data_IF_177246824045
#
_entry.id   IF_177246824045
#
_cell.length_a   1.000
_cell.length_b   1.000
_cell.length_c   1.000
_cell.angle_alpha   90.00
_cell.angle_beta   90.00
_cell.angle_gamma   90.00
#
_symmetry.space_group_name_H-M   'P 1'
#
loop_
_entity.id
_entity.type
_entity.pdbx_description
1 polymer ?
#
# COMPACT_ATOMS: atom_id res chain seq x y z
N UNK A 1 38.19 -50.88 -36.06
CA UNK A 1 37.32 -50.57 -34.59
C UNK A 1 38.35 -49.16 -33.84
N UNK A 2 37.04 -48.25 -33.78
CA UNK A 2 37.54 -47.11 -32.86
C UNK A 2 37.97 -47.41 -31.72
N UNK A 3 39.12 -46.87 -31.25
CA UNK A 3 39.46 -46.48 -29.92
C UNK A 3 38.52 -45.38 -28.92
N UNK A 4 37.76 -45.62 -27.73
CA UNK A 4 36.77 -45.20 -27.47
C UNK A 4 37.38 -44.07 -26.12
N UNK A 5 38.17 -42.91 -26.57
CA UNK A 5 38.69 -42.06 -25.85
C UNK A 5 37.86 -41.98 -24.44
N UNK A 6 37.56 -42.27 -23.56
CA UNK A 6 37.10 -41.98 -22.38
C UNK A 6 37.72 -40.42 -21.87
N UNK A 7 37.08 -39.55 -22.07
CA UNK A 7 37.38 -38.07 -21.72
C UNK A 7 37.38 -38.37 -20.08
N UNK A 8 38.62 -38.46 -19.22
CA UNK A 8 38.42 -38.68 -17.93
C UNK A 8 38.59 -36.95 -17.33
N UNK A 9 37.50 -36.16 -17.28
CA UNK A 9 37.40 -35.34 -16.83
C UNK A 9 37.66 -35.21 -15.07
N UNK A 10 38.55 -34.46 -15.20
CA UNK A 10 39.61 -34.48 -13.26
C UNK A 10 38.58 -34.66 -12.44
N UNK A 11 38.18 -35.25 -11.15
CA UNK A 11 38.29 -35.04 -10.26
C UNK A 11 37.66 -34.12 -9.68
N UNK A 12 38.79 -32.77 -9.59
CA UNK A 12 38.78 -31.74 -8.99
C UNK A 12 38.17 -30.63 -9.91
N UNK A 13 37.53 -30.53 -11.23
CA UNK A 13 37.13 -29.92 -11.58
C UNK A 13 35.28 -29.56 -11.41
N UNK A 14 35.36 -30.60 -11.03
CA UNK A 14 33.94 -30.91 -11.06
C UNK A 14 33.35 -30.29 -9.55
N UNK A 15 34.35 -30.46 -8.79
CA UNK A 15 34.23 -29.82 -7.00
C UNK A 15 34.33 -28.26 -7.01
N UNK A 16 35.27 -27.50 -7.76
CA UNK A 16 35.65 -26.44 -8.16
C UNK A 16 34.25 -26.09 -8.39
N UNK A 17 33.76 -26.47 -9.98
CA UNK A 17 32.17 -26.06 -10.05
C UNK A 17 30.97 -25.90 -9.47
N UNK A 18 30.86 -27.07 -8.65
CA UNK A 18 30.20 -27.05 -7.43
C UNK A 18 30.30 -26.33 -6.69
N UNK A 19 31.41 -25.83 -5.80
CA UNK A 19 31.82 -24.85 -4.83
C UNK A 19 31.48 -23.52 -5.41
N UNK A 20 31.83 -23.69 -6.65
CA UNK A 20 31.34 -21.52 -7.23
C UNK A 20 29.73 -21.56 -7.77
N UNK A 21 29.20 -22.47 -7.87
CA UNK A 21 27.30 -22.87 -8.20
C UNK A 21 27.10 -22.99 -6.77
N UNK A 22 27.55 -23.43 -5.41
CA UNK A 22 27.06 -22.82 -4.01
C UNK A 22 27.58 -21.52 -3.83
N UNK A 23 28.81 -21.36 -4.19
CA UNK A 23 28.70 -19.78 -3.67
C UNK A 23 28.11 -18.27 -4.40
N UNK A 24 27.53 -18.97 -5.46
CA UNK A 24 27.10 -18.11 -6.59
C UNK A 24 25.69 -18.13 -5.76
N UNK A 25 24.89 -19.43 -5.63
CA UNK A 25 23.59 -19.21 -5.17
C UNK A 25 23.33 -18.38 -3.66
N UNK A 26 24.71 -18.36 -2.67
CA UNK A 26 24.98 -18.10 -1.47
C UNK A 26 24.81 -16.87 -1.66
N UNK A 27 25.79 -16.11 -2.36
CA UNK A 27 25.93 -14.61 -2.71
C UNK A 27 24.55 -13.84 -3.14
N UNK A 28 24.59 -14.80 -4.59
CA UNK A 28 22.61 -13.79 -4.64
C UNK A 28 21.66 -14.05 -3.66
N UNK A 29 21.61 -15.18 -3.11
CA UNK A 29 20.80 -14.93 -1.88
C UNK A 29 20.87 -13.84 -0.70
N UNK A 30 22.27 -14.10 -0.38
CA UNK A 30 22.60 -12.66 0.21
C UNK A 30 22.35 -11.19 -0.08
N UNK A 31 22.82 -10.97 -1.42
CA UNK A 31 22.44 -9.71 -2.63
C UNK A 31 20.68 -9.92 -2.40
N UNK A 32 20.44 -10.46 -2.29
CA UNK A 32 19.05 -10.25 -3.03
C UNK A 32 18.11 -9.84 -1.14
N UNK A 33 18.92 -10.75 -0.18
CA UNK A 33 18.60 -9.96 1.33
C UNK A 33 18.57 -8.89 1.11
N UNK A 34 19.67 -8.41 0.72
CA UNK A 34 20.28 -6.84 1.38
C UNK A 34 19.64 -6.06 0.38
N UNK A 35 19.07 -6.24 -0.83
CA UNK A 35 18.11 -5.30 -1.71
C UNK A 35 17.08 -5.13 -1.40
N UNK A 36 16.54 -6.13 -0.94
CA UNK A 36 15.00 -5.85 0.14
C UNK A 36 15.19 -4.99 1.30
N UNK A 37 16.41 -5.46 2.08
CA UNK A 37 16.28 -4.73 3.02
C UNK A 37 16.64 -2.96 2.80
N UNK A 38 17.26 -2.53 1.51
CA UNK A 38 17.56 -0.79 1.30
C UNK A 38 16.33 -0.37 0.65
N UNK A 39 15.30 -1.79 -0.33
CA UNK A 39 14.31 -1.42 -0.97
C UNK A 39 13.13 -0.62 0.18
N UNK A 40 13.41 -1.53 1.51
CA UNK A 40 12.01 -1.27 2.21
C UNK A 40 12.66 0.32 3.08
N UNK A 41 13.26 0.42 3.47
CA UNK A 41 14.69 1.43 4.09
C UNK A 41 14.68 2.92 3.23
N UNK A 42 14.49 2.83 1.39
CA UNK A 42 14.38 4.03 1.30
C UNK A 42 12.99 5.01 0.40
N UNK A 43 11.81 3.89 1.03
CA UNK A 43 10.49 4.30 0.67
C UNK A 43 9.86 5.42 1.36
N UNK A 44 10.21 6.72 1.61
CA UNK A 44 8.95 8.10 1.97
C UNK A 44 8.31 7.01 2.27
N UNK A 45 7.72 7.03 3.60
CA UNK A 45 6.09 6.69 4.23
C UNK A 45 5.22 8.27 3.70
N UNK A 46 4.18 7.72 2.77
CA UNK A 46 3.16 9.23 2.64
C UNK A 46 2.63 9.78 4.13
N UNK A 47 2.49 8.62 5.15
CA UNK A 47 2.14 9.55 6.29
C UNK A 47 3.54 10.05 6.99
N UNK A 48 4.81 10.17 6.60
CA UNK A 48 5.89 10.69 7.18
C UNK A 48 6.24 12.21 6.09
N UNK A 49 5.49 12.12 4.99
CA UNK A 49 5.54 13.17 4.50
C UNK A 49 4.28 14.22 3.92
N UNK A 50 3.40 13.68 4.46
CA UNK A 50 1.89 14.74 4.01
C UNK A 50 1.40 14.60 5.42
N UNK A 51 0.48 15.52 5.88
CA UNK A 51 -0.67 15.69 6.56
C UNK A 51 -2.09 16.25 6.43
N UNK A 52 -2.92 15.71 6.45
CA UNK A 52 -4.49 16.49 6.68
C UNK A 52 -4.79 17.70 7.11
N UNK A 53 -4.96 18.47 6.62
CA UNK A 53 -5.60 19.98 7.25
C UNK A 53 -6.57 19.91 7.57
N UNK A 54 -7.89 19.39 7.07
CA UNK A 54 -9.03 18.99 7.95
C UNK A 54 -9.06 17.02 7.79
N UNK A 55 -9.25 16.37 8.52
CA UNK A 55 -9.27 14.73 8.79
C UNK A 55 -10.30 14.51 9.10
N UNK A 56 -11.61 15.48 9.34
CA UNK A 56 -12.88 15.07 9.54
C UNK A 56 -13.39 15.82 9.08
N UNK A 57 -14.64 15.29 8.28
CA UNK A 57 -16.02 15.45 7.64
C UNK A 57 -17.26 15.43 8.39
N UNK A 58 -18.33 16.39 8.07
CA UNK A 58 -19.62 15.65 9.07
C UNK A 58 -20.67 16.43 7.65
N UNK A 59 -21.36 15.61 7.53
CA UNK A 59 -22.91 16.12 6.45
C UNK A 59 -24.07 15.11 7.57
N UNK A 60 -25.06 15.84 7.74
CA UNK A 60 -26.10 15.32 8.51
C UNK A 60 -26.29 14.69 9.60
N UNK A 61 -25.15 14.80 10.55
CA UNK A 61 -24.60 13.64 11.61
C UNK A 61 -23.99 12.69 11.51
N UNK A 62 -23.43 12.44 9.71
CA UNK A 62 -22.61 11.31 9.44
C UNK A 62 -21.10 12.03 9.52
N UNK A 63 -20.26 11.31 10.11
CA UNK A 63 -18.85 11.74 10.24
C UNK A 63 -17.80 10.58 9.39
N UNK A 64 -17.35 11.57 9.11
CA UNK A 64 -16.23 10.92 7.89
C UNK A 64 -14.92 10.96 8.30
N UNK A 65 -13.80 10.49 8.79
CA UNK A 65 -12.63 10.63 9.16
C UNK A 65 -11.46 10.27 7.73
N UNK A 66 -10.58 10.61 7.33
CA UNK A 66 -9.33 9.93 6.70
C UNK A 66 -8.15 10.33 7.22
N UNK A 67 -7.84 9.41 7.45
CA UNK A 67 -5.85 9.56 8.07
C UNK A 67 -5.08 8.43 7.60
N UNK A 68 -4.13 8.95 7.30
CA UNK A 68 -2.95 8.17 6.59
C UNK A 68 -2.94 6.69 8.46
N UNK A 69 -2.42 5.61 7.48
CA UNK A 69 -1.75 4.45 8.34
C UNK A 69 -0.78 5.02 9.35
N UNK A 70 -0.11 4.78 10.58
CA UNK A 70 0.45 4.88 10.94
C UNK A 70 1.25 3.54 11.33
N UNK A 71 2.91 3.47 11.47
CA UNK A 71 3.32 2.47 12.25
C UNK A 71 2.68 1.78 13.60
N UNK A 72 2.70 1.00 13.68
CA UNK A 72 2.15 0.32 15.35
C UNK A 72 0.36 0.37 15.32
N UNK A 73 -0.27 0.84 14.04
CA UNK A 73 -1.52 0.56 13.87
C UNK A 73 -2.24 -1.34 13.43
N UNK A 74 -3.19 -1.33 13.82
CA UNK A 74 -3.33 -2.84 13.47
C UNK A 74 -4.09 -2.81 11.65
N UNK A 75 -4.01 -1.65 11.52
CA UNK A 75 -4.08 -1.44 9.94
C UNK A 75 -2.68 -1.38 9.33
N UNK A 76 -1.24 -1.34 9.77
CA UNK A 76 -0.58 -0.65 9.11
C UNK A 76 0.34 -2.47 8.33
N UNK A 77 0.87 -2.21 6.86
CA UNK A 77 1.28 -3.64 6.54
C UNK A 77 2.30 -2.62 5.82
N UNK A 78 3.59 -3.01 5.92
CA UNK A 78 4.69 -2.52 5.56
C UNK A 78 4.81 -2.82 3.91
N UNK A 79 4.09 -3.47 3.15
CA UNK A 79 4.31 -3.89 1.91
C UNK A 79 3.15 -2.75 1.28
N UNK A 80 1.88 -2.46 2.05
CA UNK A 80 1.03 -1.72 1.31
C UNK A 80 1.31 -0.38 1.56
N UNK A 81 2.32 -0.04 2.60
CA UNK A 81 2.81 1.17 2.19
C UNK A 81 3.93 1.75 1.78
N UNK A 82 4.69 0.62 0.82
CA UNK A 82 5.44 0.42 0.02
C UNK A 82 5.17 0.84 -1.32
N UNK A 83 4.39 0.37 -1.69
CA UNK A 83 3.69 -0.21 -3.21
C UNK A 83 2.69 0.82 -3.02
N UNK A 84 1.92 1.52 -2.50
CA UNK A 84 0.14 1.76 -2.73
C UNK A 84 0.16 3.24 -1.79
N UNK A 85 -0.27 4.35 -2.04
CA UNK A 85 -0.78 5.60 -0.71
C UNK A 85 -2.01 4.58 0.04
N UNK A 86 -1.91 4.37 0.98
CA UNK A 86 -3.14 3.67 1.68
C UNK A 86 -3.72 4.99 2.71
N UNK A 87 -4.95 5.05 3.12
CA UNK A 87 -5.28 5.56 4.28
C UNK A 87 -6.64 5.28 4.83
N UNK A 88 -6.78 5.40 6.13
CA UNK A 88 -7.74 4.77 7.04
C UNK A 88 -8.51 5.76 6.42
N UNK A 89 -10.01 4.99 6.83
CA UNK A 89 -11.28 5.70 6.39
C UNK A 89 -12.06 5.20 7.00
N UNK A 90 -13.16 6.08 8.24
CA UNK A 90 -13.41 5.97 9.45
C UNK A 90 -15.19 6.56 9.26
N UNK A 91 -16.27 5.84 9.22
CA UNK A 91 -17.54 6.57 8.74
C UNK A 91 -18.29 6.36 10.46
N UNK A 92 -18.71 7.47 10.63
CA UNK A 92 -19.69 7.41 11.79
C UNK A 92 -21.01 7.78 11.29
N UNK A 93 -22.07 7.28 11.65
CA UNK A 93 -23.55 7.91 11.32
C UNK A 93 -24.01 8.57 12.97
N UNK A 94 -24.01 8.97 13.46
CA UNK A 94 -24.93 9.57 14.42
C UNK A 94 -25.97 10.44 14.04
N UNK A 95 -26.28 10.35 12.73
CA UNK A 95 -27.91 11.13 12.04
C UNK A 95 -28.60 10.44 12.44
N UNK A 96 -29.82 10.78 11.63
CA UNK A 96 -31.06 10.24 11.84
C UNK A 96 -31.22 8.99 10.02
N UNK A 97 -30.52 9.56 9.11
CA UNK A 97 -30.98 8.96 7.59
C UNK A 97 -29.76 7.74 7.75
N UNK A 98 -29.64 7.01 6.96
CA UNK A 98 -28.85 5.64 6.79
C UNK A 98 -27.92 6.68 4.90
N UNK A 99 -26.79 6.02 5.18
CA UNK A 99 -26.01 6.60 3.95
C UNK A 99 -25.43 5.26 3.22
N UNK A 100 -25.69 5.08 1.83
CA UNK A 100 -24.88 4.20 1.05
C UNK A 100 -23.47 4.73 0.60
N UNK A 101 -22.46 3.61 0.87
CA UNK A 101 -21.16 3.97 0.21
C UNK A 101 -20.62 2.83 0.02
N UNK A 102 -19.37 3.16 -0.94
CA UNK A 102 -18.86 1.88 -1.65
C UNK A 102 -17.27 2.58 -1.61
N UNK A 103 -16.18 1.80 -1.67
CA UNK A 103 -14.70 2.18 -1.59
C UNK A 103 -14.49 2.88 -3.06
N UNK A 104 -15.31 2.43 -4.40
CA UNK A 104 -15.03 3.51 -5.61
C UNK A 104 -15.78 4.91 -5.46
N UNK A 105 -16.75 4.92 -3.91
CA UNK A 105 -16.80 6.68 -4.60
C UNK A 105 -15.39 7.42 -4.26
N UNK A 106 -14.37 7.14 -3.22
CA UNK A 106 -13.32 7.66 -3.12
C UNK A 106 -12.52 7.68 -3.96
N UNK A 107 -11.66 9.17 -4.23
CA UNK A 107 -10.58 9.49 -5.37
C UNK A 107 -9.97 10.24 -4.64
N UNK A 108 -8.68 10.01 -5.51
CA UNK A 108 -7.17 10.83 -5.29
C UNK A 108 -6.70 11.94 -6.25
N UNK A 109 -6.76 12.69 -6.09
CA UNK A 109 -6.79 13.57 -7.16
C UNK A 109 -5.81 14.48 -7.10
N UNK A 110 -4.68 14.70 -7.81
CA UNK A 110 -3.56 15.42 -7.87
C UNK A 110 -3.78 16.66 -8.70
N UNK A 111 -2.31 17.66 -8.42
CA UNK A 111 -2.81 18.85 -8.49
C UNK A 111 -2.75 19.40 -10.20
N UNK A 112 -2.68 18.74 -10.80
CA UNK A 112 -2.03 18.38 -12.32
C UNK A 112 -3.89 17.89 -13.00
N UNK A 113 -4.74 17.62 -12.16
CA UNK A 113 -5.60 17.03 -12.43
C UNK A 113 -6.16 16.13 -12.93
N UNK A 114 -4.39 14.86 -12.68
CA UNK A 114 -4.51 13.17 -12.61
C UNK A 114 -5.75 12.82 -11.44
N UNK A 115 -6.84 11.94 -12.07
CA UNK A 115 -7.65 11.67 -10.58
C UNK A 115 -7.69 9.78 -10.89
N UNK A 116 -7.23 9.45 -9.53
CA UNK A 116 -7.01 8.16 -9.22
C UNK A 116 -7.93 7.57 -8.62
N UNK A 117 -8.62 6.15 -8.95
CA UNK A 117 -9.70 5.72 -8.05
C UNK A 117 -8.97 4.67 -7.02
N UNK A 118 -9.50 4.24 -5.90
CA UNK A 118 -8.85 3.08 -4.97
C UNK A 118 -8.76 2.00 -5.85
N UNK A 119 -8.25 0.88 -6.05
CA UNK A 119 -7.99 -0.57 -6.08
C UNK A 119 -9.22 -1.20 -5.11
N UNK A 120 -9.96 -1.61 -6.68
CA UNK A 120 -10.73 -2.72 -5.58
C UNK A 120 -10.46 -3.60 -4.59
N UNK A 121 -10.79 -4.11 -4.03
CA UNK A 121 -10.15 -5.54 -2.94
C UNK A 121 -9.84 -6.88 -3.40
N UNK A 122 -10.17 -7.10 -4.65
CA UNK A 122 -9.66 -8.25 -5.47
C UNK A 122 -8.75 -7.55 -6.73
N UNK A 123 -8.73 -6.91 -6.88
CA UNK A 123 -7.32 -6.13 -8.01
C UNK A 123 -6.29 -5.55 -6.93
N UNK A 124 -6.59 -5.22 -5.46
CA UNK A 124 -5.59 -5.06 -4.65
C UNK A 124 -4.74 -6.40 -4.70
N UNK A 125 -5.44 -7.36 -4.28
CA UNK A 125 -5.07 -9.07 -3.88
C UNK A 125 -4.63 -9.55 -5.04
N UNK A 126 -5.10 -9.12 -6.42
CA UNK A 126 -4.45 -9.58 -7.68
C UNK A 126 -2.58 -8.51 -7.81
N UNK A 127 -3.05 -7.24 -7.24
CA UNK A 127 -1.74 -6.38 -7.90
C UNK A 127 -0.51 -7.13 -6.90
N UNK A 128 -0.89 -7.58 -5.55
CA UNK A 128 0.38 -8.28 -4.93
C UNK A 128 0.64 -9.90 -5.29
N UNK A 129 -0.02 -10.09 -5.95
CA UNK A 129 0.30 -11.26 -6.76
C UNK A 129 0.93 -11.25 -7.60
N UNK A 130 1.05 -10.11 -8.55
CA UNK A 130 2.19 -9.87 -9.53
C UNK A 130 3.43 -9.05 -9.53
N UNK A 131 3.57 -8.08 -8.41
CA UNK A 131 4.17 -7.07 -8.06
C UNK A 131 5.23 -8.07 -7.17
N UNK A 132 5.05 -8.35 -6.51
CA UNK A 132 6.33 -9.21 -5.92
C UNK A 132 7.11 -10.53 -7.13
N UNK A 133 6.87 -11.03 -8.16
CA UNK A 133 7.45 -11.60 -8.96
C UNK A 133 8.89 -11.53 -9.27
N UNK A 134 9.48 -10.63 -9.08
CA UNK A 134 11.07 -10.68 -9.13
C UNK A 134 11.41 -10.79 -7.27
N UNK A 135 11.15 -10.62 -6.69
CA UNK A 135 11.16 -10.63 -5.01
C UNK A 135 10.61 -12.47 -4.64
N UNK A 136 10.22 -12.51 -5.20
CA UNK A 136 9.35 -14.20 -4.49
C UNK A 136 9.88 -15.88 -4.53
N UNK A 137 11.43 -15.32 -5.26
CA UNK A 137 12.02 -16.50 -4.64
C UNK A 137 12.32 -17.05 -3.59
N UNK A 138 12.32 -16.32 -2.38
CA UNK A 138 12.46 -16.73 -1.13
C UNK A 138 10.99 -17.40 0.42
N UNK A 139 10.99 -18.08 0.51
CA UNK A 139 10.24 -18.38 1.34
C UNK A 139 9.73 -17.26 2.49
N UNK A 140 10.53 -16.97 2.76
CA UNK A 140 10.04 -15.72 3.89
C UNK A 140 9.33 -14.41 3.26
N UNK A 141 9.23 -14.39 1.81
CA UNK A 141 8.46 -13.45 0.87
C UNK A 141 7.54 -13.62 0.95
N UNK A 142 6.75 -15.13 0.48
CA UNK A 142 5.42 -15.85 0.07
C UNK A 142 4.94 -15.68 1.78
N UNK A 143 5.00 -15.95 2.85
CA UNK A 143 4.34 -15.36 4.46
C UNK A 143 4.43 -14.23 4.41
N UNK A 144 5.04 -13.24 4.04
CA UNK A 144 4.72 -11.96 3.92
C UNK A 144 3.86 -11.55 3.25
N UNK A 145 3.58 -12.14 2.20
CA UNK A 145 2.44 -11.76 1.14
C UNK A 145 1.36 -12.07 1.22
N UNK A 146 1.26 -13.64 1.80
CA UNK A 146 0.38 -14.45 2.54
C UNK A 146 -0.97 -13.73 4.04
N UNK A 147 0.53 -13.19 4.72
CA UNK A 147 0.22 -12.09 5.79
C UNK A 147 -0.15 -10.62 5.55
N UNK A 148 -0.22 -10.35 4.51
CA UNK A 148 -0.70 -8.89 3.72
C UNK A 148 -1.90 -8.81 2.91
N UNK A 149 -2.49 -10.07 2.29
CA UNK A 149 -3.60 -10.73 1.59
C UNK A 149 -4.31 -11.15 2.74
N UNK A 150 -3.90 -11.76 3.79
CA UNK A 150 -4.97 -12.03 4.93
C UNK A 150 -5.53 -10.58 5.26
N UNK A 151 -4.30 -9.51 5.41
CA UNK A 151 -4.51 -8.40 6.48
C UNK A 151 -5.77 -7.68 5.49
N UNK A 152 -5.28 -7.44 4.39
CA UNK A 152 -6.07 -6.66 3.45
C UNK A 152 -7.67 -7.18 3.41
N UNK A 153 -8.04 -8.47 3.06
CA UNK A 153 -9.19 -9.11 2.94
C UNK A 153 -10.15 -9.11 4.57
N UNK A 154 -9.12 -8.73 5.90
CA UNK A 154 -10.18 -8.10 6.67
C UNK A 154 -10.47 -6.93 7.23
N UNK A 155 -9.20 -6.04 6.73
CA UNK A 155 -9.67 -4.66 6.77
C UNK A 155 -9.18 -3.73 5.72
N UNK A 156 -10.01 -4.34 4.37
CA UNK A 156 -10.15 -3.28 3.55
C UNK A 156 -11.84 -2.67 3.81
N UNK A 157 -12.00 -1.65 3.26
CA UNK A 157 -13.37 -0.74 3.32
C UNK A 157 -14.12 -1.51 2.57
N UNK A 158 -15.35 -2.25 3.03
CA UNK A 158 -16.65 -2.58 2.47
C UNK A 158 -17.29 -2.12 2.10
N UNK A 159 -18.00 -2.18 0.94
CA UNK A 159 -19.22 -1.21 0.15
C UNK A 159 -20.78 -2.13 1.16
N UNK A 160 -21.20 -0.87 1.27
CA UNK A 160 -22.60 -1.14 2.37
C UNK A 160 -23.53 -0.07 2.65
N UNK A 161 -24.22 -0.31 3.12
CA UNK A 161 -25.46 0.62 3.55
C UNK A 161 -25.39 0.96 5.18
N UNK A 162 -24.86 2.03 5.78
CA UNK A 162 -24.48 2.45 6.71
C UNK A 162 -25.67 2.75 7.92
N UNK A 163 -26.39 2.42 8.88
CA UNK A 163 -27.04 2.99 9.22
C UNK A 163 -27.10 3.33 10.77
N UNK A 164 -28.17 4.29 10.83
CA UNK A 164 -28.24 5.39 12.49
C UNK A 164 -27.64 4.72 13.51
N UNK A 165 -26.52 5.07 14.15
CA UNK A 165 -25.81 4.49 15.41
C UNK A 165 -24.89 3.77 15.29
N UNK A 166 -24.44 3.18 13.99
CA UNK A 166 -23.24 2.08 13.36
C UNK A 166 -22.24 3.32 13.30
N UNK A 167 -20.87 2.29 13.45
CA UNK A 167 -19.61 2.88 12.31
C UNK A 167 -18.94 1.89 11.78
N UNK A 168 -18.15 1.93 10.49
CA UNK A 168 -17.52 1.48 10.19
C UNK A 168 -15.95 2.28 9.54
N UNK A 169 -14.94 1.43 9.88
CA UNK A 169 -13.59 1.53 9.40
C UNK A 169 -12.78 0.38 8.62
N UNK A 170 -12.07 0.95 7.92
CA UNK A 170 -11.34 0.64 6.66
C UNK A 170 -10.61 1.37 5.98
N UNK A 171 -9.24 0.49 5.35
CA UNK A 171 -8.41 1.10 4.30
C UNK A 171 -8.95 0.96 3.01
N UNK A 172 -8.63 2.43 2.14
CA UNK A 172 -8.39 2.29 0.63
C UNK A 172 -6.92 2.47 0.85
N UNK A 173 -6.73 1.34 -0.78
CA UNK A 173 -5.67 1.78 -1.56
C UNK A 173 -5.69 2.14 -3.01
N UNK A 174 -4.53 3.66 -2.99
CA UNK A 174 -4.47 4.28 -4.23
C UNK A 174 -3.09 3.64 -5.05
N UNK A 175 -3.17 4.03 -6.21
CA UNK A 175 -1.55 4.08 -6.78
C UNK A 175 -0.78 5.16 -5.94
N UNK A 176 0.63 4.46 -6.14
CA UNK A 176 1.51 5.35 -5.02
C UNK A 176 1.79 6.56 -6.25
N UNK A 177 1.80 7.36 -5.86
CA UNK A 177 2.31 9.07 -6.16
C UNK A 177 3.40 9.49 -6.13
N UNK A 178 3.46 9.32 -7.51
CA UNK A 178 5.33 9.49 -7.90
C UNK A 178 5.45 10.98 -7.88
N UNK A 179 6.58 11.19 -7.46
CA UNK A 179 7.31 12.78 -7.75
C UNK A 179 6.69 13.66 -6.67
N UNK A 180 5.58 12.86 -5.62
CA UNK A 180 5.33 13.57 -4.07
C UNK A 180 5.37 14.74 -4.74
N UNK A 181 4.29 15.48 -5.23
CA UNK A 181 3.74 17.28 -5.25
C UNK A 181 3.07 17.78 -4.00
N UNK A 182 2.90 19.03 -4.05
CA UNK A 182 3.15 19.50 -2.65
C UNK A 182 1.63 19.37 -1.74
N UNK A 183 0.71 19.09 -2.80
CA UNK A 183 -0.46 18.47 -1.71
C UNK A 183 -1.32 17.78 -2.94
N UNK A 184 -2.23 17.14 -2.22
CA UNK A 184 -3.25 16.26 -3.27
C UNK A 184 -4.63 15.82 -2.22
N UNK A 185 -5.76 15.91 -2.91
CA UNK A 185 -7.01 15.09 -1.99
C UNK A 185 -7.21 14.57 -2.09
N UNK A 186 -8.05 13.60 -0.96
CA UNK A 186 -9.21 12.72 -0.96
C UNK A 186 -10.71 13.15 -1.60
N UNK A 187 -11.10 12.83 -2.52
CA UNK A 187 -12.26 12.90 -2.62
C UNK A 187 -13.72 12.22 -2.51
N UNK A 188 -14.59 12.56 -1.71
CA UNK A 188 -15.70 11.83 -1.95
C UNK A 188 -16.68 11.72 -2.38
N UNK A 189 -17.23 11.52 -4.08
CA UNK A 189 -18.39 11.79 -4.18
C UNK A 189 -19.54 10.82 -4.27
N UNK A 190 -20.46 10.81 -5.09
CA UNK A 190 -21.42 10.22 -5.41
C UNK A 190 -22.27 9.32 -4.26
N UNK A 191 -21.84 9.70 -2.87
CA UNK A 191 -22.75 9.39 -1.77
C UNK A 191 -24.24 9.92 -2.16
N UNK A 192 -25.09 9.06 -1.56
CA UNK A 192 -26.51 9.37 -1.47
C UNK A 192 -26.69 9.32 0.26
N UNK A 193 -28.19 10.28 0.73
CA UNK A 193 -28.21 10.76 1.55
C UNK A 193 -30.45 10.39 1.93
N UNK A 194 -30.57 8.69 1.97
CA UNK A 194 -32.17 8.67 1.76
C UNK A 194 -32.13 8.98 0.52
N UNK A 195 -31.26 8.64 -0.88
CA UNK A 195 -31.45 8.55 -1.93
C UNK A 195 -31.01 9.65 -2.66
N UNK A 196 -30.59 10.98 -1.64
CA UNK A 196 -31.12 12.30 -2.48
C UNK A 196 -29.08 12.54 -2.23
N UNK A 197 -28.57 12.90 -3.52
CA UNK A 197 -27.14 13.13 -4.01
C UNK A 197 -26.66 14.38 -2.78
N UNK A 198 -25.62 13.95 -1.93
CA UNK A 198 -24.67 15.17 -0.90
C UNK A 198 -23.68 15.87 -1.70
N UNK A 199 -23.08 16.59 -1.42
CA UNK A 199 -22.09 17.46 -2.08
C UNK A 199 -20.69 16.67 -1.62
N UNK A 200 -19.86 17.10 -3.00
CA UNK A 200 -18.44 15.92 -2.70
C UNK A 200 -17.87 16.80 -1.31
N UNK A 201 -17.80 15.86 -0.92
CA UNK A 201 -16.21 16.17 0.69
C UNK A 201 -14.87 16.26 0.72
N UNK A 202 -14.45 17.05 0.74
CA UNK A 202 -12.97 17.03 0.28
C UNK A 202 -11.91 17.12 1.71
N UNK A 203 -10.57 15.88 1.41
CA UNK A 203 -9.42 15.89 2.47
C UNK A 203 -8.49 16.05 1.78
N UNK A 204 -7.72 17.59 1.95
CA UNK A 204 -6.33 18.03 1.20
C UNK A 204 -5.68 17.48 2.75
N UNK A 205 -4.29 16.80 1.72
CA UNK A 205 -3.34 16.28 2.26
C UNK A 205 -2.30 17.34 1.72
N UNK A 206 -1.43 17.66 2.67
CA UNK A 206 -0.26 18.84 2.29
C UNK A 206 0.98 18.04 2.60
N UNK A 207 2.21 18.63 1.96
CA UNK A 207 3.30 18.01 2.64
C UNK A 207 3.83 18.66 4.18
N UNK A 208 4.62 18.14 4.68
CA UNK A 208 4.81 18.71 6.23
C UNK A 208 6.07 19.50 5.39
N UNK A 209 6.42 20.94 5.94
CA UNK A 209 7.34 21.60 5.31
C UNK A 209 8.66 21.18 6.17
N UNK A 210 10.07 20.55 5.59
CA UNK A 210 11.13 20.32 6.40
C UNK A 210 11.79 21.35 7.43
N UNK A 211 11.93 20.89 8.88
CA UNK A 211 12.12 21.57 9.67
C UNK A 211 13.34 22.23 9.49
N UNK A 212 13.61 23.88 9.43
CA UNK A 212 14.23 24.77 9.62
C UNK A 212 15.53 23.94 9.64
N UNK A 213 16.33 24.23 8.62
CA UNK A 213 17.72 23.62 8.79
C UNK A 213 19.00 24.38 10.25
N UNK A 214 18.79 23.44 10.72
CA UNK A 214 19.51 24.34 12.54
C UNK A 214 20.52 25.37 11.40
N UNK A 215 20.28 26.77 11.93
CA UNK A 215 21.39 27.48 11.16
C UNK A 215 22.66 27.00 12.25
N UNK A 216 23.44 26.48 11.42
CA UNK A 216 24.83 26.82 12.24
C UNK A 216 25.75 28.12 12.54
N UNK A 217 25.16 28.10 13.95
CA UNK A 217 25.59 29.20 14.53
C UNK A 217 26.73 28.71 15.00
#
# INVERSE_FOLDING_TARGET
MPDTNKLHLPRKWGQWTLLVLILSLVGISAISRLAGLFYLKSLKNESATYKFDKQTRSIDGIRFHVGFIRPGSPYFNPILDADYTTVLVQIINKGKSYIDYQPMDFFLELPDKHVYRPFDQGELLESLSTGLLGTVMAPASMKRLNETRKQVRMTYLPGARLFPGYDREGILAFPHIQGFPDSFNIRLTQLSLDGKAIPPLLFTARKIPAPPAKAKS
#
